data_IF_515748928890
#
_entry.id   IF_515748928890
#
_cell.length_a   1.000
_cell.length_b   1.000
_cell.length_c   1.000
_cell.angle_alpha   90.00
_cell.angle_beta   90.00
_cell.angle_gamma   90.00
#
_symmetry.space_group_name_H-M   'P 1'
#
loop_
_entity.id
_entity.type
_entity.pdbx_description
1 polymer ?
#
# COMPACT_ATOMS: atom_id res chain seq x y z
N UNK A 1 16.15 -1.25 14.92
CA UNK A 1 14.94 -1.27 14.37
C UNK A 1 14.01 -0.14 14.81
N UNK A 2 13.69 -0.27 16.00
CA UNK A 2 12.54 0.58 17.09
C UNK A 2 12.88 2.30 16.99
N UNK A 3 14.76 2.26 17.08
CA UNK A 3 14.98 3.61 17.19
C UNK A 3 14.65 4.30 15.52
N UNK A 4 15.12 3.77 14.76
CA UNK A 4 14.99 3.92 12.99
C UNK A 4 13.24 4.59 13.23
N UNK A 5 12.35 3.82 13.47
CA UNK A 5 11.32 4.40 13.44
C UNK A 5 10.30 5.39 14.33
N UNK A 6 10.98 5.04 15.65
CA UNK A 6 10.52 6.03 16.61
C UNK A 6 11.26 7.87 16.15
N UNK A 7 12.19 7.74 15.59
CA UNK A 7 12.99 9.01 15.30
C UNK A 7 12.77 9.48 13.65
N UNK A 8 11.38 9.22 13.04
CA UNK A 8 11.46 8.90 11.69
C UNK A 8 10.32 10.12 11.30
N UNK A 9 10.82 11.23 11.02
CA UNK A 9 10.19 12.96 11.23
C UNK A 9 10.08 12.76 8.96
N UNK A 10 8.49 12.51 9.25
CA UNK A 10 7.90 12.85 7.82
C UNK A 10 7.49 13.64 7.50
N UNK A 11 7.63 13.91 6.22
CA UNK A 11 7.57 15.61 5.65
C UNK A 11 6.20 15.52 4.64
N UNK A 12 5.42 15.82 5.37
CA UNK A 12 4.04 15.14 4.85
C UNK A 12 3.66 16.05 3.09
N UNK A 13 3.63 17.55 3.69
CA UNK A 13 3.76 18.06 2.53
C UNK A 13 4.36 17.64 1.39
N UNK A 14 6.04 17.59 1.54
CA UNK A 14 7.18 17.21 0.17
C UNK A 14 5.90 15.86 0.02
N UNK A 15 5.81 14.81 0.48
CA UNK A 15 5.39 13.84 -0.26
C UNK A 15 3.96 13.66 -0.65
N UNK A 16 2.91 14.73 -0.10
CA UNK A 16 1.72 14.92 -1.47
C UNK A 16 2.49 15.85 -2.13
N UNK A 17 3.18 16.40 -2.49
CA UNK A 17 3.50 17.76 -3.88
C UNK A 17 4.40 16.22 -4.80
N UNK A 18 5.25 15.77 -4.39
CA UNK A 18 5.63 14.67 -5.23
C UNK A 18 4.98 13.44 -5.24
N UNK A 19 3.35 12.88 -4.99
CA UNK A 19 2.86 12.51 -5.65
C UNK A 19 1.30 12.80 -6.59
N UNK A 20 1.97 14.44 -7.12
CA UNK A 20 1.35 14.76 -8.27
C UNK A 20 1.81 14.90 -9.42
N UNK A 21 3.42 14.64 -8.82
CA UNK A 21 4.18 15.01 -10.23
C UNK A 21 5.09 13.53 -10.76
N UNK A 22 5.57 13.42 -11.89
CA UNK A 22 6.06 12.65 -12.93
C UNK A 22 4.89 11.19 -12.93
N UNK A 23 4.06 11.41 -12.76
CA UNK A 23 3.29 10.36 -13.55
C UNK A 23 2.14 9.34 -12.84
N UNK A 24 3.14 9.85 -11.15
CA UNK A 24 2.77 8.56 -10.63
C UNK A 24 1.34 7.78 -10.45
N UNK A 25 0.66 8.46 -10.94
CA UNK A 25 -0.95 8.08 -10.94
C UNK A 25 -1.72 8.18 -11.80
N UNK A 26 -0.81 7.55 -13.09
CA UNK A 26 -1.56 7.35 -14.38
C UNK A 26 -1.93 5.88 -14.72
N UNK A 27 -1.06 5.21 -13.56
CA UNK A 27 -1.86 3.72 -13.79
C UNK A 27 -3.06 4.01 -13.55
N UNK A 28 -4.08 3.86 -12.76
CA UNK A 28 -5.20 4.38 -12.47
C UNK A 28 -5.83 4.25 -13.75
N UNK A 29 -5.73 5.29 -14.54
CA UNK A 29 -5.98 5.40 -15.87
C UNK A 29 -6.16 3.99 -16.76
N UNK A 30 -4.80 3.49 -16.74
CA UNK A 30 -4.81 1.89 -17.12
C UNK A 30 -5.43 0.67 -16.31
N UNK A 31 -5.61 0.94 -15.32
CA UNK A 31 -6.90 0.03 -14.28
C UNK A 31 -8.21 0.57 -14.77
N UNK A 32 -8.83 1.72 -14.69
CA UNK A 32 -10.29 2.04 -15.34
C UNK A 32 -10.59 1.63 -16.74
N UNK A 33 -9.20 2.26 -17.56
CA UNK A 33 -9.64 0.89 -19.12
C UNK A 33 -9.66 -0.41 -19.04
N UNK A 34 -9.14 -1.02 -18.62
CA UNK A 34 -9.36 -2.43 -18.07
C UNK A 34 -10.77 -2.71 -17.42
N UNK A 35 -11.36 -1.85 -16.28
CA UNK A 35 -12.41 -2.36 -15.60
C UNK A 35 -13.28 -1.84 -16.21
N UNK A 36 -13.96 -0.55 -16.81
CA UNK A 36 -14.65 0.11 -17.45
C UNK A 36 -14.89 -0.39 -18.98
N UNK A 37 -14.07 0.11 -19.40
CA UNK A 37 -13.21 -0.15 -21.11
C UNK A 37 -13.43 -1.72 -21.25
N UNK A 38 -13.32 -2.45 -20.68
CA UNK A 38 -13.16 -4.10 -20.69
C UNK A 38 -11.99 -4.16 -22.23
N UNK A 39 -10.51 -3.50 -21.84
CA UNK A 39 -9.57 -3.58 -22.42
C UNK A 39 -8.90 -4.75 -21.95
N UNK A 40 -8.10 -5.14 -23.12
CA UNK A 40 -6.46 -6.44 -22.45
C UNK A 40 -5.88 -4.93 -21.82
N UNK A 41 -5.16 -5.61 -20.77
CA UNK A 41 -4.36 -4.54 -19.43
C UNK A 41 -2.99 -4.16 -20.58
N UNK A 42 -2.50 -4.76 -21.88
CA UNK A 42 -1.47 -4.43 -22.73
C UNK A 42 -2.13 -3.01 -23.21
N UNK A 43 -3.29 -3.32 -24.19
CA UNK A 43 -4.39 -1.93 -25.00
C UNK A 43 -3.98 -1.13 -23.93
N UNK A 44 -4.69 -1.15 -22.69
CA UNK A 44 -4.87 0.05 -21.90
C UNK A 44 -3.78 0.39 -21.35
N UNK A 45 -2.09 -0.07 -21.46
CA UNK A 45 -1.12 0.38 -20.82
C UNK A 45 -0.21 1.02 -22.12
N UNK A 46 -0.63 0.81 -23.63
CA UNK A 46 0.06 1.43 -25.01
C UNK A 46 -1.17 2.82 -24.41
N UNK A 47 -2.28 2.63 -24.75
CA UNK A 47 -2.59 4.04 -24.84
C UNK A 47 -2.07 5.01 -23.57
N UNK A 48 -2.30 4.74 -22.62
CA UNK A 48 -1.80 5.17 -21.26
C UNK A 48 0.06 5.97 -21.10
N UNK A 49 0.62 5.39 -21.98
CA UNK A 49 2.00 5.05 -22.56
C UNK A 49 2.09 6.14 -23.31
N UNK A 50 1.33 6.16 -24.42
CA UNK A 50 1.32 6.79 -25.57
C UNK A 50 1.13 8.56 -24.86
N UNK A 51 -0.32 8.62 -24.12
CA UNK A 51 -0.90 9.43 -23.45
C UNK A 51 0.76 10.11 -22.74
N UNK A 52 1.14 9.47 -21.74
CA UNK A 52 2.63 10.34 -21.21
C UNK A 52 3.36 10.47 -22.05
N UNK A 53 4.14 9.60 -23.19
CA UNK A 53 5.13 10.21 -23.70
C UNK A 53 4.55 11.45 -24.30
N UNK A 54 3.14 11.65 -24.89
CA UNK A 54 3.10 13.00 -25.46
C UNK A 54 2.79 14.30 -24.38
N UNK A 55 2.57 13.47 -23.21
CA UNK A 55 2.63 14.93 -22.54
C UNK A 55 4.09 15.60 -21.51
N UNK A 56 5.07 14.05 -21.53
CA UNK A 56 6.92 14.32 -21.60
C UNK A 56 7.46 15.61 -22.97
N UNK A 57 6.79 14.73 -24.07
CA UNK A 57 7.25 15.57 -25.09
C UNK A 57 6.87 17.33 -25.46
N UNK A 58 5.76 17.52 -24.62
CA UNK A 58 5.09 18.89 -24.80
C UNK A 58 5.38 19.67 -23.54
N UNK A 59 6.23 19.01 -22.12
CA UNK A 59 6.20 19.46 -21.29
C UNK A 59 5.32 20.01 -20.54
N UNK A 60 4.44 18.78 -20.20
CA UNK A 60 2.88 18.50 -19.38
C UNK A 60 3.16 17.54 -18.22
N UNK A 61 2.72 18.39 -17.15
CA UNK A 61 2.68 17.16 -16.07
C UNK A 61 1.22 16.21 -15.94
N UNK A 62 1.43 15.27 -15.13
CA UNK A 62 0.00 14.73 -14.88
C UNK A 62 -1.43 15.27 -14.83
N UNK A 63 -1.31 16.25 -14.44
CA UNK A 63 -2.67 17.15 -14.43
C UNK A 63 -2.98 17.77 -15.48
N UNK A 64 -2.05 17.64 -16.42
CA UNK A 64 -2.63 18.18 -18.14
C UNK A 64 -3.07 17.21 -18.71
N UNK A 65 -3.16 16.07 -18.32
CA UNK A 65 -3.89 14.63 -19.37
C UNK A 65 -5.45 15.23 -19.50
N UNK A 66 -5.59 15.20 -20.53
CA UNK A 66 -7.00 15.40 -21.01
C UNK A 66 -7.77 14.68 -21.80
N UNK A 67 -8.95 14.33 -22.31
CA UNK A 67 -9.82 13.24 -22.33
C UNK A 67 -9.51 13.19 -23.72
N UNK A 68 -9.39 14.21 -25.07
CA UNK A 68 -8.49 14.20 -26.33
C UNK A 68 -7.69 13.33 -26.26
N UNK A 69 -6.57 13.36 -25.58
CA UNK A 69 -5.30 12.84 -25.44
C UNK A 69 -5.72 11.73 -25.74
N UNK A 70 -6.34 11.25 -24.14
CA UNK A 70 -6.60 9.55 -24.30
C UNK A 70 -7.30 9.06 -25.29
N UNK A 71 -8.65 9.54 -26.05
CA UNK A 71 -9.38 9.18 -27.11
C UNK A 71 -8.62 9.07 -28.23
N UNK A 72 -7.21 10.19 -29.05
CA UNK A 72 -6.83 9.72 -29.86
C UNK A 72 -5.68 8.50 -29.82
N UNK A 73 -5.19 8.21 -28.65
CA UNK A 73 -4.89 7.42 -28.58
C UNK A 73 -5.65 5.96 -28.20
N UNK A 74 -6.64 5.80 -27.89
CA UNK A 74 -7.82 5.32 -27.75
C UNK A 74 -8.29 4.65 -29.54
N UNK A 75 -8.04 5.84 -30.27
CA UNK A 75 -8.44 5.38 -31.64
C UNK A 75 -7.13 4.53 -31.87
N UNK A 76 -5.99 5.30 -31.81
CA UNK A 76 -4.53 4.46 -32.57
C UNK A 76 -4.88 2.76 -31.99
N UNK A 77 -4.38 2.44 -30.74
CA UNK A 77 -4.68 1.56 -30.12
C UNK A 77 -5.81 0.05 -30.31
N UNK A 78 -6.86 0.98 -29.53
CA UNK A 78 -8.28 0.01 -29.61
C UNK A 78 -9.53 0.60 -30.53
N UNK A 79 -8.98 1.29 -31.77
CA UNK A 79 -9.81 1.82 -32.95
C UNK A 79 -11.50 2.18 -31.95
N UNK A 80 -11.51 3.30 -31.21
CA UNK A 80 -12.73 3.43 -30.31
C UNK A 80 -11.98 4.55 -29.72
N UNK A 81 -12.72 5.58 -29.34
CA UNK A 81 -13.26 6.79 -28.35
C UNK A 81 -13.88 6.01 -27.04
N UNK A 82 -13.35 6.91 -26.07
CA UNK A 82 -14.26 6.68 -24.78
C UNK A 82 -15.68 7.61 -23.89
N UNK A 83 -16.22 7.09 -23.66
CA UNK A 83 -17.55 8.05 -23.36
C UNK A 83 -17.00 8.66 -21.72
N UNK A 84 -16.09 9.01 -21.36
CA UNK A 84 -15.52 9.71 -20.02
C UNK A 84 -15.59 10.98 -20.38
N UNK A 85 -15.73 12.10 -18.91
CA UNK A 85 -15.45 13.51 -18.79
C UNK A 85 -14.26 13.69 -18.53
N UNK A 86 -13.78 15.05 -18.51
CA UNK A 86 -12.35 15.46 -18.25
C UNK A 86 -12.81 14.87 -16.37
N UNK A 87 -14.07 15.42 -15.88
CA UNK A 87 -13.77 14.87 -14.58
C UNK A 87 -13.74 13.84 -13.72
N UNK A 88 -14.16 12.62 -14.74
CA UNK A 88 -13.45 11.33 -14.63
C UNK A 88 -12.26 11.00 -14.56
N UNK A 89 -11.32 11.79 -16.09
CA UNK A 89 -9.61 11.79 -15.87
C UNK A 89 -8.99 12.29 -14.42
N UNK A 90 -9.86 13.39 -14.37
CA UNK A 90 -9.36 14.55 -13.11
C UNK A 90 -9.39 13.61 -12.04
N UNK A 91 -10.15 13.01 -11.81
CA UNK A 91 -10.63 12.22 -10.70
C UNK A 91 -9.18 10.87 -10.36
N UNK A 92 -9.14 10.50 -11.25
CA UNK A 92 -8.47 9.28 -11.41
C UNK A 92 -7.26 9.54 -11.30
N UNK A 93 -6.57 10.74 -11.78
CA UNK A 93 -5.03 11.03 -11.21
C UNK A 93 -5.26 12.11 -9.98
N UNK A 94 -6.37 12.08 -9.32
CA UNK A 94 -6.19 12.45 -8.10
C UNK A 94 -5.54 11.37 -7.17
N UNK A 95 -4.27 11.95 -6.48
CA UNK A 95 -3.72 10.87 -5.64
C UNK A 95 -4.61 10.12 -4.59
N UNK A 96 -5.60 11.05 -3.56
CA UNK A 96 -6.72 10.49 -2.56
C UNK A 96 -7.46 9.95 -3.21
N UNK A 97 -7.85 9.95 -4.03
CA UNK A 97 -9.05 9.23 -4.81
C UNK A 97 -8.61 7.66 -5.56
N UNK A 98 -7.31 7.47 -6.06
CA UNK A 98 -6.53 6.59 -6.44
C UNK A 98 -6.18 5.87 -4.84
N UNK A 99 -5.76 6.16 -3.73
CA UNK A 99 -5.96 5.27 -2.47
C UNK A 99 -7.10 5.26 -1.72
N UNK A 100 -7.92 5.53 -1.31
CA UNK A 100 -9.52 5.71 -0.72
C UNK A 100 -10.09 4.65 -1.80
N UNK A 101 -9.96 4.13 -3.29
CA UNK A 101 -10.61 3.76 -4.23
C UNK A 101 -9.94 2.01 -4.11
N UNK A 102 -8.72 1.77 -3.64
CA UNK A 102 -7.87 0.71 -3.15
C UNK A 102 -9.09 -0.55 -1.86
N UNK A 103 -9.61 -1.13 -2.31
CA UNK A 103 -10.57 -1.76 -1.04
C UNK A 103 -9.94 -3.18 -1.32
N UNK A 104 -9.16 -3.63 -2.11
CA UNK A 104 -8.84 -5.14 -1.54
C UNK A 104 -7.71 -5.21 -0.53
N UNK A 105 -7.78 -6.64 -0.38
CA UNK A 105 -7.27 -6.81 1.21
C UNK A 105 -6.04 -6.16 1.01
N UNK A 106 -4.94 -5.97 2.22
CA UNK A 106 -3.65 -5.32 2.52
C UNK A 106 -3.71 -3.91 1.39
N UNK A 107 -4.55 -2.88 1.01
CA UNK A 107 -4.66 -2.13 -0.02
C UNK A 107 -4.30 -0.65 0.61
N UNK A 108 -3.67 0.22 0.56
CA UNK A 108 -3.11 1.55 1.46
C UNK A 108 -3.92 1.99 1.73
N UNK A 109 -5.87 2.04 1.28
CA UNK A 109 -6.66 3.18 1.40
C UNK A 109 -6.90 2.59 3.40
N UNK A 110 -7.66 4.02 3.56
CA UNK A 110 -7.57 4.06 5.23
C UNK A 110 -7.90 2.90 6.23
N UNK A 111 -8.96 2.74 5.57
CA UNK A 111 -10.19 1.72 5.70
C UNK A 111 -9.52 0.21 5.90
N UNK A 112 -8.68 -0.43 5.03
CA UNK A 112 -7.49 -1.47 5.06
C UNK A 112 -6.54 -1.57 5.96
N UNK A 113 -6.19 0.07 5.76
CA UNK A 113 -5.03 0.02 6.71
C UNK A 113 -5.65 0.33 8.11
N UNK A 114 -6.12 0.48 8.85
CA UNK A 114 -7.14 0.46 9.91
C UNK A 114 -7.41 -1.40 10.51
N UNK A 115 -8.05 -1.55 9.13
CA UNK A 115 -8.24 -3.49 9.66
C UNK A 115 -6.85 -3.98 9.67
N UNK A 116 -5.75 -3.78 8.65
CA UNK A 116 -4.57 -4.36 8.75
C UNK A 116 -4.02 -4.21 10.24
N UNK A 117 -4.01 -2.97 10.45
CA UNK A 117 -3.65 -2.55 12.36
C UNK A 117 -4.27 -3.38 13.48
N UNK A 118 -5.73 -3.25 13.57
CA UNK A 118 -6.51 -3.87 13.86
C UNK A 118 -6.39 -5.53 13.94
N UNK A 119 -6.03 -6.00 13.04
CA UNK A 119 -5.26 -7.48 13.10
C UNK A 119 -4.12 -7.90 13.70
N UNK A 120 -3.09 -6.62 13.70
CA UNK A 120 -1.80 -6.87 14.23
C UNK A 120 -1.69 -6.95 15.82
N UNK A 121 -2.68 -5.53 15.99
CA UNK A 121 -2.77 -5.49 17.64
C UNK A 121 -3.03 -7.00 17.88
N UNK A 122 -4.02 -7.57 17.66
CA UNK A 122 -5.23 -8.62 18.35
C UNK A 122 -3.61 -9.87 18.36
N UNK A 123 -2.85 -10.01 16.88
CA UNK A 123 -1.75 -11.36 16.88
C UNK A 123 -0.92 -10.82 17.81
N UNK A 124 -0.40 -9.61 17.94
CA UNK A 124 0.56 -9.30 19.04
C UNK A 124 0.28 -9.52 20.53
N UNK A 125 -1.33 -9.31 21.10
CA UNK A 125 -1.80 -9.60 21.79
C UNK A 125 -1.30 -11.28 22.39
N UNK A 126 -2.33 -11.94 21.56
CA UNK A 126 -1.73 -13.45 21.55
C UNK A 126 -0.08 -13.37 21.61
N UNK A 127 1.00 -13.38 20.76
CA UNK A 127 1.99 -13.68 21.08
C UNK A 127 2.47 -13.19 22.26
N UNK A 128 2.34 -12.19 23.04
CA UNK A 128 2.77 -11.49 24.53
C UNK A 128 2.33 -12.65 25.59
N UNK A 129 1.15 -13.16 25.27
CA UNK A 129 0.41 -13.88 26.31
C UNK A 129 1.45 -15.23 26.05
N UNK A 130 1.69 -15.71 24.76
CA UNK A 130 2.20 -16.77 24.88
C UNK A 130 3.71 -16.63 25.47
N UNK A 131 4.06 -15.60 25.33
CA UNK A 131 5.69 -15.19 25.41
C UNK A 131 5.82 -15.39 27.00
N UNK A 132 5.01 -14.88 27.64
CA UNK A 132 4.62 -14.69 29.43
C UNK A 132 4.52 -15.91 29.78
N UNK A 133 4.08 -16.92 29.26
CA UNK A 133 3.32 -18.21 29.45
C UNK A 133 4.45 -18.90 29.46
N UNK A 134 5.56 -18.71 28.72
CA UNK A 134 6.60 -19.70 28.54
C UNK A 134 7.87 -19.10 29.51
N UNK A 135 7.90 -17.68 29.41
CA UNK A 135 8.79 -17.30 30.66
C UNK A 135 8.51 -18.15 31.91
N UNK A 136 7.39 -17.81 31.99
CA UNK A 136 6.43 -18.58 33.63
C UNK A 136 7.00 -20.14 34.04
N UNK A 137 6.95 -20.73 32.76
CA UNK A 137 6.80 -22.43 32.74
C UNK A 137 8.92 -22.36 32.85
N UNK A 138 9.84 -21.23 31.98
CA UNK A 138 10.92 -21.32 32.73
C UNK A 138 11.59 -21.05 34.06
N UNK A 139 10.95 -20.16 34.51
CA UNK A 139 11.30 -19.76 35.95
C UNK A 139 10.69 -20.81 37.10
N UNK A 140 9.66 -21.26 36.46
CA UNK A 140 9.03 -22.23 37.43
C UNK A 140 9.63 -23.38 37.54
N UNK A 141 10.64 -23.92 36.35
CA UNK A 141 11.46 -24.77 35.90
C UNK A 141 12.86 -25.08 36.71
N UNK A 142 13.03 -23.68 36.26
CA UNK A 142 14.60 -23.06 37.17
C UNK A 142 14.60 -23.22 38.51
N UNK A 143 13.07 -22.97 39.07
CA UNK A 143 12.97 -22.92 40.73
C UNK A 143 13.04 -24.37 41.37
N UNK A 144 12.42 -24.81 40.48
CA UNK A 144 12.11 -26.42 40.95
C UNK A 144 13.48 -27.24 41.21
N UNK A 145 14.39 -26.50 39.48
CA UNK A 145 15.68 -27.51 40.01
C UNK A 145 16.57 -27.09 40.99
N UNK A 146 16.49 -25.82 41.10
CA UNK A 146 17.73 -25.09 42.34
C UNK A 146 17.07 -25.49 43.70
N UNK A 147 15.80 -25.75 43.79
CA UNK A 147 14.93 -26.44 45.20
C UNK A 147 15.82 -28.10 45.06
N UNK A 148 15.89 -28.24 44.07
CA UNK A 148 15.99 -29.90 43.93
C UNK A 148 17.74 -30.24 44.23
N UNK A 149 18.23 -29.42 43.79
CA UNK A 149 19.89 -29.34 44.25
C UNK A 149 20.18 -29.18 45.72
N UNK A 150 19.34 -28.07 46.72
CA UNK A 150 19.51 -27.60 47.69
C UNK A 150 19.44 -29.06 48.52
N UNK A 151 18.15 -29.80 48.56
CA UNK A 151 17.79 -30.31 49.08
C UNK A 151 18.65 -32.21 48.77
N UNK A 152 19.15 -32.01 47.74
CA UNK A 152 20.58 -33.26 47.83
C UNK A 152 21.88 -32.80 47.87
N UNK A 153 22.05 -31.18 48.42
CA UNK A 153 23.15 -31.21 49.28
C UNK A 153 23.18 -30.87 50.55
N UNK A 154 22.01 -30.90 50.90
CA UNK A 154 21.46 -30.83 52.77
C UNK A 154 21.64 -32.55 53.28
N UNK A 155 21.21 -33.20 52.07
CA UNK A 155 21.41 -34.81 52.65
C UNK A 155 22.83 -35.51 52.85
N UNK A 156 23.94 -34.75 52.24
CA UNK A 156 25.22 -34.99 52.30
C UNK A 156 25.79 -34.72 53.37
N UNK A 157 25.49 -34.11 54.65
CA UNK A 157 25.82 -33.67 55.58
C UNK A 157 25.18 -33.91 56.60
#
# INVERSE_FOLDING_TARGET
MNGTLSSLKIKKDKMKLNTNTNFSTVTELADELVKKEKLSFRVAHQIVGKVVSECVEKGIDSDGITIEMINDAGKTYASRTFDWTQDDVNKLLNATYSVENKLSLGSPSQKESANSISKLEKGLDKDVQVYEYKINELEQSKSKLFSQIDLVLDQKF
#
